data_IF_867793730475
#
_entry.id   IF_867793730475
#
_cell.length_a   1.000
_cell.length_b   1.000
_cell.length_c   1.000
_cell.angle_alpha   90.00
_cell.angle_beta   90.00
_cell.angle_gamma   90.00
#
_symmetry.space_group_name_H-M   'P 1'
#
loop_
_entity.id
_entity.type
_entity.pdbx_description
1 polymer ?
#
# COMPACT_ATOMS: atom_id res chain seq x y z
N UNK A 1 -6.93 -7.50 -9.15
CA UNK A 1 -5.73 -7.35 -8.81
C UNK A 1 -4.90 -6.50 -10.21
N UNK A 2 -4.68 -5.38 -9.56
CA UNK A 2 -3.52 -4.59 -9.76
C UNK A 2 -2.41 -4.68 -8.88
N UNK A 3 -1.04 -4.58 -9.79
CA UNK A 3 -0.04 -4.57 -9.49
C UNK A 3 0.89 -3.11 -9.12
N UNK A 4 0.62 -2.54 -8.40
CA UNK A 4 1.34 -1.02 -8.00
C UNK A 4 2.69 -1.01 -7.27
N UNK A 5 3.44 -0.12 -7.98
CA UNK A 5 4.75 0.12 -7.47
C UNK A 5 4.67 1.80 -7.26
N UNK A 6 5.47 2.07 -5.88
CA UNK A 6 5.25 3.77 -5.57
C UNK A 6 7.00 3.64 -6.08
N UNK A 7 7.74 4.91 -5.90
CA UNK A 7 8.87 5.18 -6.03
C UNK A 7 9.80 5.68 -4.96
N UNK A 8 10.94 6.64 -5.22
CA UNK A 8 11.78 7.21 -3.72
C UNK A 8 10.91 8.31 -2.62
N UNK A 9 9.84 8.71 -3.39
CA UNK A 9 9.09 9.78 -3.04
C UNK A 9 7.79 9.52 -2.54
N UNK A 10 6.88 10.46 -2.00
CA UNK A 10 5.82 10.54 -1.26
C UNK A 10 4.75 9.91 -2.34
N UNK A 11 3.96 9.21 -2.44
CA UNK A 11 3.32 8.55 -3.41
C UNK A 11 1.67 8.46 -2.77
N UNK A 12 0.76 8.55 -3.43
CA UNK A 12 -0.49 7.91 -3.79
C UNK A 12 -0.92 6.70 -4.04
N UNK A 13 -1.22 5.76 -3.60
CA UNK A 13 -1.27 4.68 -4.05
C UNK A 13 -2.58 3.45 -3.67
N UNK A 14 -3.65 3.75 -4.86
CA UNK A 14 -5.14 3.29 -4.86
C UNK A 14 -5.00 1.97 -5.36
N UNK A 15 -5.64 0.82 -4.78
CA UNK A 15 -5.70 -0.15 -4.82
C UNK A 15 -7.54 -0.20 -6.06
N UNK A 16 -7.97 -1.48 -6.01
CA UNK A 16 -9.49 -1.85 -6.39
C UNK A 16 -10.11 -2.60 -5.76
N UNK A 17 -11.10 -3.06 -6.25
CA UNK A 17 -12.12 -3.65 -5.36
C UNK A 17 -12.32 -5.06 -5.25
N UNK A 18 -10.64 -5.62 -5.57
CA UNK A 18 -10.35 -6.88 -6.31
C UNK A 18 -9.03 -7.14 -5.01
N UNK A 19 -8.40 -8.01 -4.88
CA UNK A 19 -7.22 -8.87 -4.57
C UNK A 19 -5.80 -7.77 -5.10
N UNK A 20 -4.94 -6.92 -4.50
CA UNK A 20 -4.13 -6.07 -4.79
C UNK A 20 -2.76 -6.31 -4.07
N UNK A 21 -2.06 -5.82 -5.28
CA UNK A 21 -0.55 -5.95 -4.22
C UNK A 21 0.11 -4.80 -4.66
N UNK A 22 0.74 -3.89 -3.42
CA UNK A 22 0.88 -2.69 -3.73
C UNK A 22 2.55 -2.36 -2.81
N UNK A 23 2.92 -2.47 -3.96
CA UNK A 23 4.35 -1.54 -3.04
C UNK A 23 4.79 -0.16 -2.96
N UNK A 24 4.84 0.60 -1.91
CA UNK A 24 5.01 1.62 -1.48
C UNK A 24 6.86 2.00 -1.89
N UNK A 25 7.93 1.55 -1.25
CA UNK A 25 9.42 1.59 -1.58
C UNK A 25 10.00 2.89 -0.41
N UNK A 26 9.96 3.62 -0.96
CA UNK A 26 11.01 4.70 0.22
C UNK A 26 9.75 6.10 -0.24
N UNK A 27 9.80 6.73 1.17
CA UNK A 27 8.97 8.24 1.15
C UNK A 27 7.76 7.88 1.92
N UNK A 28 6.77 9.01 2.27
CA UNK A 28 5.80 9.06 3.59
C UNK A 28 4.70 8.47 1.95
N UNK A 29 4.56 7.20 1.78
CA UNK A 29 3.49 6.69 1.12
C UNK A 29 1.60 6.89 1.86
N UNK A 30 1.20 7.08 1.04
CA UNK A 30 -0.19 6.95 1.30
C UNK A 30 -1.10 5.60 0.49
N UNK A 31 -1.44 4.52 1.14
CA UNK A 31 -1.60 3.77 0.29
C UNK A 31 -3.23 2.99 0.70
N UNK A 32 -3.62 2.80 -0.38
CA UNK A 32 -5.25 2.28 0.31
C UNK A 32 -5.74 1.25 -0.74
N UNK A 33 -5.43 0.11 -0.31
CA UNK A 33 -6.13 -1.09 -0.89
C UNK A 33 -7.13 -1.39 -1.68
N UNK A 34 -8.13 -0.74 -0.82
CA UNK A 34 -9.28 -0.84 -1.67
C UNK A 34 -10.70 -1.93 -0.86
N UNK A 35 -11.14 -2.88 -1.75
CA UNK A 35 -11.78 -4.15 -1.28
C UNK A 35 -10.64 -5.42 -1.99
N UNK A 36 -11.28 -6.45 -0.65
CA UNK A 36 -10.09 -7.49 -1.52
C UNK A 36 -9.25 -7.88 -0.67
N UNK A 37 -8.25 -8.73 -0.38
CA UNK A 37 -7.23 -9.29 0.11
C UNK A 37 -5.87 -8.72 -0.21
N UNK A 38 -5.70 -7.88 -0.06
CA UNK A 38 -4.40 -6.77 -0.47
C UNK A 38 -3.35 -7.25 0.44
N UNK A 39 -2.03 -6.94 -0.59
CA UNK A 39 -0.69 -7.36 0.33
C UNK A 39 -0.33 -5.76 0.06
N UNK A 40 -0.08 -5.31 0.60
CA UNK A 40 0.32 -3.72 1.20
C UNK A 40 1.91 -3.69 1.74
N UNK A 41 3.14 -3.48 1.07
CA UNK A 41 4.27 -3.25 1.48
C UNK A 41 4.52 -1.60 0.85
N UNK A 42 4.70 -1.18 2.07
CA UNK A 42 5.03 0.34 2.44
C UNK A 42 6.63 0.62 3.00
N UNK A 43 7.51 -0.02 2.68
CA UNK A 43 8.95 -0.40 3.08
C UNK A 43 9.00 0.94 4.10
N UNK A 44 9.45 0.45 5.08
CA UNK A 44 9.51 0.81 6.81
C UNK A 44 10.21 2.21 7.00
N UNK A 45 10.25 3.09 5.88
CA UNK A 45 11.06 4.89 6.28
C UNK A 45 10.74 5.39 7.46
N UNK A 46 8.80 5.49 7.59
CA UNK A 46 8.14 6.58 8.08
C UNK A 46 6.97 6.27 8.57
N UNK A 47 6.51 5.95 9.87
CA UNK A 47 4.84 5.80 10.36
C UNK A 47 4.24 5.51 9.74
N UNK A 48 3.79 4.44 8.61
CA UNK A 48 2.95 4.21 7.98
C UNK A 48 1.25 4.62 9.03
N UNK A 49 0.52 5.15 8.87
CA UNK A 49 -0.66 5.83 9.34
C UNK A 49 -1.30 4.18 8.08
N UNK A 50 -1.30 3.07 8.63
CA UNK A 50 -2.52 2.23 7.90
C UNK A 50 -3.72 2.30 7.84
N UNK A 51 -4.41 3.10 7.49
CA UNK A 51 -6.47 3.01 7.28
C UNK A 51 -6.74 1.18 6.66
N UNK A 52 -5.73 0.63 6.11
CA UNK A 52 -6.16 -0.65 5.47
C UNK A 52 -6.02 -1.71 6.80
N UNK A 53 -6.83 -2.39 7.08
CA UNK A 53 -7.53 -3.85 7.70
C UNK A 53 -6.51 -4.56 7.52
N UNK A 54 -5.33 -4.29 7.46
CA UNK A 54 -4.63 -5.31 7.27
C UNK A 54 -4.30 -6.36 8.52
N UNK A 55 -4.75 -7.68 8.68
CA UNK A 55 -4.73 -8.70 9.32
C UNK A 55 -2.78 -8.85 9.05
N UNK A 56 -2.69 -8.25 10.53
CA UNK A 56 -0.75 -8.38 10.48
C UNK A 56 -0.63 -10.03 11.12
N UNK A 57 -0.08 -11.06 10.56
CA UNK A 57 -0.05 -12.37 11.25
C UNK A 57 0.99 -12.21 12.22
#
# INVERSE_FOLDING_TARGET
>A
MAIKKGTALDDILNGTALDDVIKGLDGNDTIDGGAGNDVLNGDAGTTSSWVAKATIS
#
